data_IF_996536535321
#
_entry.id   IF_996536535321
#
_cell.length_a   1.000
_cell.length_b   1.000
_cell.length_c   1.000
_cell.angle_alpha   90.00
_cell.angle_beta   90.00
_cell.angle_gamma   90.00
#
_symmetry.space_group_name_H-M   'P 1'
#
loop_
_entity.id
_entity.type
_entity.pdbx_description
1 polymer ?
#
# COMPACT_ATOMS: atom_id res chain seq x y z
N UNK A 1 -10.24 -0.78 2.93
CA UNK A 1 -9.90 -1.90 2.41
C UNK A 1 -9.30 -2.51 1.46
N UNK A 2 -8.98 -3.21 0.72
CA UNK A 2 -7.70 -3.43 -0.42
C UNK A 2 -7.94 -4.90 -0.38
N UNK A 3 -8.51 -5.89 -1.51
CA UNK A 3 -7.76 -7.47 -1.14
C UNK A 3 -7.78 -7.49 -2.84
N UNK A 4 -7.53 -9.58 -3.06
CA UNK A 4 -7.09 -9.44 -4.42
C UNK A 4 -7.16 -11.37 -4.91
N UNK A 5 -8.65 -11.04 -4.05
CA UNK A 5 -8.80 -12.76 -3.64
C UNK A 5 -8.18 -13.51 -3.09
N UNK A 6 -7.18 -13.32 -2.31
CA UNK A 6 -5.97 -13.89 -2.47
C UNK A 6 -5.47 -13.61 -0.69
N UNK A 7 -5.42 -11.85 -0.23
CA UNK A 7 -5.12 -11.07 0.60
C UNK A 7 -5.81 -10.07 0.78
N UNK A 8 -5.90 -9.24 2.05
CA UNK A 8 -6.16 -7.84 2.28
C UNK A 8 -5.66 -7.25 2.89
N UNK A 9 -5.34 -6.07 2.86
CA UNK A 9 -4.96 -4.99 3.94
C UNK A 9 -6.04 -3.69 3.85
N UNK A 10 -6.18 -3.46 5.22
CA UNK A 10 -6.37 -1.92 6.00
C UNK A 10 -5.70 -1.04 5.81
N UNK A 11 -6.07 0.20 5.08
CA UNK A 11 -5.82 1.55 4.80
C UNK A 11 -6.39 2.18 5.53
N UNK A 12 -5.99 2.90 6.82
CA UNK A 12 -6.56 4.29 7.39
C UNK A 12 -6.72 5.38 6.38
N UNK A 13 -7.05 6.23 7.08
CA UNK A 13 -7.20 7.84 6.18
C UNK A 13 -5.86 8.70 6.85
N UNK A 14 -5.22 8.10 7.83
CA UNK A 14 -4.07 9.18 7.81
C UNK A 14 -2.76 8.43 7.31
N UNK A 15 -3.19 7.33 6.09
CA UNK A 15 -1.94 7.03 4.86
C UNK A 15 -1.53 6.03 5.28
N UNK A 16 -2.05 5.04 6.77
CA UNK A 16 -1.20 4.11 7.20
C UNK A 16 -2.11 3.07 6.49
N UNK A 17 -1.66 1.75 6.14
CA UNK A 17 -1.58 0.40 6.44
C UNK A 17 -1.36 -0.34 7.42
N UNK A 18 -2.28 -0.45 8.46
CA UNK A 18 -2.89 -0.42 9.61
C UNK A 18 -2.94 -2.29 10.10
N UNK A 19 -3.35 -3.00 8.87
CA UNK A 19 -3.59 -4.08 8.52
C UNK A 19 -3.05 -4.65 7.67
N UNK A 20 -2.84 -6.27 7.55
CA UNK A 20 -2.04 -6.73 6.21
C UNK A 20 -1.69 -8.29 6.72
N UNK A 21 -2.49 -9.12 6.34
CA UNK A 21 -2.63 -10.97 6.13
C UNK A 21 -1.69 -10.99 5.26
N UNK A 22 -0.78 -10.73 4.81
CA UNK A 22 -0.45 -11.61 3.77
C UNK A 22 1.07 -12.79 3.88
N UNK A 23 1.17 -13.62 2.99
CA UNK A 23 0.55 -13.45 1.56
C UNK A 23 -0.93 -13.53 0.97
N UNK A 24 -1.74 -14.63 2.16
CA UNK A 24 -2.84 -15.31 1.70
C UNK A 24 -3.73 -14.78 3.39
N UNK A 25 -5.07 -14.63 3.60
CA UNK A 25 -6.00 -14.55 4.21
C UNK A 25 -5.83 -15.08 5.67
N UNK A 26 -5.46 -16.49 5.15
CA UNK A 26 -4.71 -17.08 6.70
C UNK A 26 -3.58 -16.97 7.44
N UNK A 27 -2.95 -16.62 6.89
CA UNK A 27 -1.42 -16.06 7.42
C UNK A 27 -1.27 -15.12 8.73
N UNK A 28 -0.74 -14.67 9.14
CA UNK A 28 -0.24 -13.99 10.69
C UNK A 28 -0.04 -12.79 9.85
N UNK A 29 -0.41 -11.56 10.29
CA UNK A 29 -0.31 -10.14 9.94
C UNK A 29 0.67 -9.60 10.13
N UNK A 30 1.43 -9.37 8.88
CA UNK A 30 2.48 -8.27 9.15
C UNK A 30 2.74 -6.98 9.20
N UNK A 31 1.51 -6.58 9.13
CA UNK A 31 0.85 -5.37 9.91
C UNK A 31 -0.33 -5.63 10.54
N UNK A 32 -0.54 -5.18 11.90
CA UNK A 32 -0.88 -5.16 12.91
C UNK A 32 -1.27 -4.23 14.37
N UNK A 33 -0.95 -2.80 13.65
CA UNK A 33 -0.92 -1.28 14.54
C UNK A 33 -2.64 -1.11 14.73
N UNK A 34 -3.26 -1.67 14.10
CA UNK A 34 -4.73 -1.96 14.40
C UNK A 34 -4.77 -2.52 16.13
N UNK A 35 -4.25 -3.44 16.12
CA UNK A 35 -4.18 -4.25 17.52
C UNK A 35 -3.37 -3.90 18.97
N UNK A 36 -2.23 -3.15 18.00
CA UNK A 36 -1.80 -2.66 19.07
C UNK A 36 -1.08 -1.37 18.28
N UNK A 37 -1.32 0.01 18.81
CA UNK A 37 -0.73 1.04 18.08
C UNK A 37 0.78 1.42 18.02
N UNK A 38 1.27 0.91 19.23
CA UNK A 38 2.62 1.44 19.52
C UNK A 38 3.87 0.29 19.52
N UNK A 39 3.37 -1.42 19.74
CA UNK A 39 4.45 -2.31 19.02
C UNK A 39 3.93 -2.90 17.54
N UNK A 40 2.55 -2.65 17.56
CA UNK A 40 2.26 -3.16 16.47
C UNK A 40 3.10 -2.80 15.00
N UNK A 41 3.27 -3.74 13.63
CA UNK A 41 3.24 -3.10 12.36
C UNK A 41 2.56 -2.52 11.52
N UNK A 42 3.30 -1.50 11.06
CA UNK A 42 2.57 -0.87 10.18
C UNK A 42 3.30 -0.51 8.94
N UNK A 43 2.46 0.31 7.55
CA UNK A 43 3.56 0.97 6.44
C UNK A 43 2.51 2.35 6.71
N UNK A 44 3.05 3.28 7.48
CA UNK A 44 2.76 4.86 6.28
C UNK A 44 3.19 5.83 5.90
N UNK A 45 2.42 6.42 5.30
CA UNK A 45 3.21 7.23 4.28
C UNK A 45 2.36 8.33 3.91
N UNK A 46 2.77 9.48 4.80
CA UNK A 46 1.47 10.76 4.90
C UNK A 46 2.19 12.15 4.69
N UNK A 47 1.57 13.25 4.83
CA UNK A 47 1.98 14.53 4.73
C UNK A 47 2.82 14.81 6.25
N UNK A 48 3.24 16.11 6.64
CA UNK A 48 3.87 17.14 7.51
C UNK A 48 2.57 17.61 8.17
N UNK A 49 2.36 17.41 9.39
CA UNK A 49 1.04 17.67 10.07
C UNK A 49 -0.16 17.10 9.03
N UNK A 50 -0.20 15.99 9.49
CA UNK A 50 -1.82 15.33 9.07
C UNK A 50 -3.20 15.98 9.47
N UNK A 51 -2.75 16.39 10.49
CA UNK A 51 -3.96 16.34 11.69
C UNK A 51 -4.75 17.81 11.53
N UNK A 52 -3.98 18.20 10.41
CA UNK A 52 -4.20 19.78 10.09
C UNK A 52 -5.19 19.44 8.72
N UNK A 53 -5.21 18.56 8.09
CA UNK A 53 -5.30 18.87 6.61
C UNK A 53 -6.76 17.41 7.04
N UNK A 54 -7.49 18.02 6.00
CA UNK A 54 -9.14 17.37 5.37
C UNK A 54 -8.28 16.40 4.87
N UNK A 55 -8.94 15.13 4.86
CA UNK A 55 -8.59 14.12 4.33
C UNK A 55 -9.73 13.22 3.82
N UNK A 56 -9.79 13.30 1.99
CA UNK A 56 -10.78 12.57 1.54
C UNK A 56 -11.04 10.87 0.61
N UNK A 57 -11.13 9.83 0.97
CA UNK A 57 -10.75 8.64 0.87
C UNK A 57 -11.93 7.95 -0.20
N UNK A 58 -11.42 7.46 -0.89
CA UNK A 58 -12.44 6.67 -2.05
C UNK A 58 -11.73 5.93 -2.53
N UNK A 59 -12.77 4.76 -3.66
CA UNK A 59 -11.92 3.71 -4.25
C UNK A 59 -12.34 4.26 -5.70
N UNK A 60 -11.28 4.05 -6.62
CA UNK A 60 -11.62 4.41 -8.25
C UNK A 60 -13.00 3.59 -8.22
N UNK A 61 -13.51 4.28 -9.47
CA UNK A 61 -15.02 3.34 -9.81
C UNK A 61 -14.89 2.58 -10.36
N UNK A 62 -15.69 1.63 -9.82
CA UNK A 62 -15.59 -0.03 -10.07
C UNK A 62 -14.24 -0.72 -9.93
N UNK A 63 -13.16 -0.71 -9.17
CA UNK A 63 -12.28 -1.14 -8.96
C UNK A 63 -12.22 -1.50 -7.03
N UNK A 64 -11.50 -2.20 -6.76
CA UNK A 64 -10.75 -2.37 -5.87
C UNK A 64 -9.17 -1.49 -5.10
N UNK A 65 -9.39 -0.29 -5.80
CA UNK A 65 -7.97 0.27 -5.82
C UNK A 65 -8.49 1.97 -5.00
N UNK A 66 -7.69 1.94 -3.51
CA UNK A 66 -7.97 3.00 -2.77
C UNK A 66 -7.30 4.19 -3.37
N UNK A 67 -8.05 5.09 -2.82
CA UNK A 67 -7.58 6.99 -3.08
C UNK A 67 -7.58 7.62 -2.18
N UNK A 68 -6.54 8.06 -1.01
CA UNK A 68 -6.43 8.61 -0.06
C UNK A 68 -6.21 10.05 -0.35
N UNK A 69 -6.72 11.11 -0.53
CA UNK A 69 -6.41 12.89 -1.18
C UNK A 69 -6.21 13.29 0.43
N UNK A 70 -4.90 14.12 0.96
CA UNK A 70 -4.92 15.32 2.01
C UNK A 70 -5.53 16.56 1.19
N UNK A 71 -6.00 17.29 2.13
CA UNK A 71 -6.42 18.91 1.25
C UNK A 71 -5.91 19.92 2.30
N UNK A 72 -5.32 20.69 1.98
CA UNK A 72 -5.30 22.03 2.63
C UNK A 72 -5.40 23.50 1.91
N UNK A 73 -6.92 23.53 2.95
CA UNK A 73 -7.39 24.76 2.66
C UNK A 73 -8.75 24.53 1.41
N UNK A 74 -8.75 23.08 1.36
CA UNK A 74 -9.27 22.69 0.28
C UNK A 74 -8.73 22.68 -1.25
N UNK A 75 -7.35 22.51 -1.04
CA UNK A 75 -6.26 22.42 -2.11
C UNK A 75 -5.82 20.69 -1.75
N UNK A 76 -5.83 20.24 -2.84
CA UNK A 76 -5.25 18.57 -2.85
C UNK A 76 -3.43 19.04 -3.07
N UNK A 77 -3.02 18.03 -1.58
CA UNK A 77 -1.07 18.83 -1.70
C UNK A 77 -0.85 17.51 -2.10
N UNK A 78 -1.54 15.94 -1.40
CA UNK A 78 -0.98 14.78 -1.61
C UNK A 78 -2.11 13.59 -2.09
N UNK A 79 -1.66 12.94 -2.89
CA UNK A 79 -2.74 11.66 -3.31
C UNK A 79 -1.72 10.27 -2.75
N UNK A 80 -2.47 9.87 -2.09
CA UNK A 80 -1.52 8.48 -2.36
C UNK A 80 -2.70 7.00 -2.68
N UNK A 81 -2.60 6.61 -3.65
CA UNK A 81 -3.26 5.41 -4.58
C UNK A 81 -2.53 4.37 -4.28
N UNK A 82 -3.28 3.17 -3.16
CA UNK A 82 -3.31 1.97 -2.86
C UNK A 82 -3.59 0.87 -3.51
N UNK A 83 -2.88 -0.15 -3.80
CA UNK A 83 -3.73 -1.39 -4.78
C UNK A 83 -3.01 -2.81 -3.91
N UNK A 84 -3.62 -4.24 -4.53
CA UNK A 84 -2.52 -5.75 -4.83
C UNK A 84 -2.44 -5.47 -5.98
N UNK A 85 -1.87 -5.86 -6.70
CA UNK A 85 -1.99 -6.09 -7.90
C UNK A 85 -3.58 -7.42 -7.95
N UNK A 86 -3.59 -7.76 -9.41
CA UNK A 86 -4.38 -9.19 -9.57
C UNK A 86 -4.35 -9.24 -10.89
N UNK A 87 -4.21 -10.63 -11.20
CA UNK A 87 -4.22 -11.18 -12.89
C UNK A 87 -5.32 -11.87 -12.90
N UNK A 88 -5.59 -12.02 -13.99
CA UNK A 88 -6.25 -13.33 -14.83
C UNK A 88 -5.39 -15.02 -14.47
N UNK A 89 -4.54 -14.74 -15.15
CA UNK A 89 -3.22 -15.89 -14.49
C UNK A 89 -2.94 -16.33 -13.41
N UNK A 90 -3.15 -17.60 -13.42
CA UNK A 90 -3.04 -18.62 -12.39
C UNK A 90 -1.57 -18.47 -11.72
N UNK A 91 -0.74 -17.75 -12.34
CA UNK A 91 0.68 -17.94 -11.87
C UNK A 91 1.16 -16.99 -10.63
N UNK A 92 1.81 -17.82 -9.63
CA UNK A 92 1.56 -17.24 -7.92
C UNK A 92 2.35 -15.86 -8.20
N UNK A 93 1.56 -14.62 -8.27
CA UNK A 93 1.87 -13.14 -7.87
C UNK A 93 2.56 -13.66 -6.63
N UNK A 94 3.63 -13.12 -6.52
CA UNK A 94 4.13 -13.10 -4.98
C UNK A 94 3.50 -11.59 -4.08
N UNK A 95 2.83 -11.74 -3.25
CA UNK A 95 2.27 -10.90 -2.58
C UNK A 95 2.57 -9.44 -1.94
N UNK A 96 2.17 -8.78 -3.14
CA UNK A 96 2.67 -7.26 -3.45
C UNK A 96 1.73 -5.88 -3.09
N UNK A 97 2.09 -5.20 -2.36
CA UNK A 97 1.35 -3.85 -1.84
C UNK A 97 1.98 -2.94 -2.67
N UNK A 98 1.39 -2.18 -2.94
CA UNK A 98 1.86 -0.41 -4.49
C UNK A 98 1.09 0.43 -3.89
N UNK A 99 1.89 1.12 -3.48
CA UNK A 99 1.31 3.00 -3.14
C UNK A 99 2.18 3.57 -3.61
N UNK A 100 0.84 4.66 -4.99
CA UNK A 100 1.59 5.51 -6.14
C UNK A 100 0.99 6.79 -4.91
N UNK A 101 2.57 7.55 -4.88
CA UNK A 101 2.26 8.99 -4.33
C UNK A 101 2.51 10.14 -4.99
N UNK A 102 1.82 11.17 -4.80
CA UNK A 102 1.55 11.86 -6.65
C UNK A 102 0.97 13.44 -5.09
N UNK A 103 2.42 14.49 -5.76
CA UNK A 103 2.12 15.88 -5.26
C UNK A 103 1.59 16.41 -6.20
N UNK A 104 1.11 17.85 -6.08
CA UNK A 104 -0.12 18.52 -6.53
C UNK A 104 0.78 20.48 -6.71
N UNK A 105 0.34 21.15 -5.75
CA UNK A 105 0.64 22.02 -5.84
C UNK A 105 1.90 22.90 -5.60
N UNK A 106 2.56 22.31 -4.18
CA UNK A 106 3.41 23.10 -3.73
C UNK A 106 4.26 21.44 -2.97
N UNK A 107 5.34 22.19 -2.70
CA UNK A 107 6.75 20.92 -2.34
C UNK A 107 6.23 20.60 -0.77
N UNK A 108 5.80 19.05 -0.61
CA UNK A 108 6.05 19.35 0.63
C UNK A 108 6.84 18.21 1.31
N UNK A 109 6.79 17.98 2.80
CA UNK A 109 7.56 17.12 3.50
C UNK A 109 6.59 15.82 4.01
N UNK A 110 7.11 15.01 3.66
CA UNK A 110 6.39 13.29 3.59
C UNK A 110 7.19 12.60 4.72
N UNK A 111 6.53 11.85 5.56
CA UNK A 111 7.15 10.97 6.49
C UNK A 111 6.26 9.73 5.62
N UNK A 112 7.57 8.73 5.98
CA UNK A 112 7.40 7.40 5.39
C UNK A 112 7.99 6.78 6.13
N UNK A 113 7.04 5.64 6.88
CA UNK A 113 7.44 4.74 7.93
C UNK A 113 6.84 3.34 7.25
N UNK A 114 7.78 1.93 7.65
CA UNK A 114 7.81 0.76 7.80
C UNK A 114 8.09 -0.27 8.44
N UNK A 115 7.20 -0.60 9.77
CA UNK A 115 7.66 -1.42 10.68
C UNK A 115 6.66 -2.71 10.60
N UNK A 116 7.73 -3.63 9.81
CA UNK A 116 6.79 -5.15 9.88
C UNK A 116 6.69 -5.79 11.21
N UNK A 117 5.50 -6.33 11.34
CA UNK A 117 5.63 -7.15 12.56
C UNK A 117 5.50 -8.63 12.26
N UNK A 118 6.73 -9.61 12.46
CA UNK A 118 6.44 -10.97 12.35
C UNK A 118 6.19 -11.02 14.06
N UNK A 119 5.09 -11.87 14.02
CA UNK A 119 4.55 -12.97 15.24
C UNK A 119 5.85 -13.73 15.41
N UNK A 120 6.74 -13.66 15.92
CA UNK A 120 7.82 -14.56 15.89
C UNK A 120 9.16 -13.87 17.48
N UNK A 121 9.11 -15.16 17.78
CA UNK A 121 9.92 -14.94 18.86
C UNK A 121 11.64 -14.25 18.31
N UNK A 122 12.03 -14.49 17.21
CA UNK A 122 12.89 -14.23 16.19
C UNK A 122 13.24 -12.63 15.82
N UNK A 123 15.02 -11.93 16.62
CA UNK A 123 14.35 -10.87 16.13
C UNK A 123 14.61 -10.93 14.54
N UNK A 124 14.17 -9.26 14.17
CA UNK A 124 13.84 -8.85 12.89
C UNK A 124 15.24 -8.25 12.29
N UNK A 125 15.59 -9.07 11.32
CA UNK A 125 17.17 -8.73 10.88
C UNK A 125 16.58 -7.89 9.23
N UNK A 126 17.36 -6.23 9.34
CA UNK A 126 16.99 -5.50 8.12
C UNK A 126 18.51 -5.20 7.61
N UNK A 127 17.96 -5.40 6.13
CA UNK A 127 19.24 -5.29 5.05
C UNK A 127 19.02 -4.45 4.32
N UNK A 128 19.91 -3.73 4.14
CA UNK A 128 20.24 -2.39 2.99
C UNK A 128 20.02 -2.98 2.10
N UNK A 129 19.41 -2.49 0.59
CA UNK A 129 19.66 -2.95 -0.75
C UNK A 129 19.98 -1.76 -1.69
N UNK A 130 20.27 -1.72 -2.93
CA UNK A 130 20.37 -0.68 -3.60
C UNK A 130 18.97 0.15 -4.35
N UNK A 131 17.94 -0.67 -3.96
CA UNK A 131 16.52 -0.07 -3.76
C UNK A 131 16.13 0.01 -2.86
N UNK A 132 16.44 -0.17 -1.75
CA UNK A 132 15.60 -0.52 -1.04
C UNK A 132 16.20 -1.29 0.32
N UNK A 133 15.25 -1.89 0.72
CA UNK A 133 15.40 -3.24 2.17
C UNK A 133 14.31 -3.93 2.87
N UNK A 134 14.96 -5.25 2.50
CA UNK A 134 14.41 -6.34 3.35
C UNK A 134 14.54 -6.39 4.50
N UNK A 135 13.08 -7.03 5.33
CA UNK A 135 12.99 -7.07 7.06
C UNK A 135 13.01 -8.44 6.37
N UNK A 136 13.71 -9.60 7.65
CA UNK A 136 13.63 -11.03 7.58
C UNK A 136 13.24 -11.01 8.89
N UNK A 137 12.35 -12.05 9.64
CA UNK A 137 12.39 -13.11 10.87
C UNK A 137 11.60 -14.12 10.44
N UNK A 138 13.01 -15.39 10.72
CA UNK A 138 12.61 -17.00 10.75
C UNK A 138 12.66 -17.09 8.56
N UNK A 139 11.60 -17.55 8.38
CA UNK A 139 11.06 -18.32 7.27
C UNK A 139 10.11 -17.24 6.28
N UNK A 140 10.17 -15.86 6.94
CA UNK A 140 9.26 -14.41 6.21
C UNK A 140 10.20 -13.55 6.35
N UNK A 141 9.57 -13.34 4.87
CA UNK A 141 10.48 -11.87 4.27
C UNK A 141 9.50 -11.04 4.00
N UNK A 142 9.64 -9.75 4.14
CA UNK A 142 9.25 -8.44 3.40
C UNK A 142 10.20 -7.65 2.82
N UNK A 143 10.00 -7.31 1.57
CA UNK A 143 10.72 -5.61 1.27
C UNK A 143 9.83 -4.15 1.40
N UNK A 144 11.13 -3.14 0.90
CA UNK A 144 10.23 -1.55 0.63
C UNK A 144 11.40 -1.39 -0.19
N UNK A 145 10.70 -1.52 -1.59
CA UNK A 145 11.33 -0.83 -2.81
C UNK A 145 10.27 1.03 -2.96
N UNK A 146 11.21 1.76 -3.01
CA UNK A 146 11.21 3.16 -3.01
C UNK A 146 11.80 4.05 -4.21
N UNK A 147 11.41 4.91 -4.89
CA UNK A 147 11.83 5.85 -5.63
C UNK A 147 12.31 7.48 -4.69
N UNK A 148 11.66 6.84 -3.29
CA UNK A 148 12.39 8.26 -2.56
C UNK A 148 13.66 7.22 -1.48
N UNK A 149 14.53 8.43 -1.00
CA UNK A 149 15.91 8.31 -0.41
C UNK A 149 15.13 7.38 1.27
N UNK A 150 15.13 6.33 1.12
CA UNK A 150 14.75 5.71 2.98
C UNK A 150 15.88 5.78 3.82
N UNK A 151 15.52 5.85 4.88
CA UNK A 151 16.31 6.25 6.06
C UNK A 151 16.03 4.69 7.42
N UNK A 152 16.49 4.01 7.35
CA UNK A 152 16.55 2.96 8.47
C UNK A 152 17.09 3.47 10.00
N UNK A 153 16.02 3.17 10.71
CA UNK A 153 16.21 3.49 12.16
C UNK A 153 16.02 1.99 13.03
N UNK A 154 16.70 1.42 13.56
CA UNK A 154 16.77 0.40 14.17
C UNK A 154 16.38 -0.55 13.34
N UNK A 155 15.17 -1.09 13.70
CA UNK A 155 14.56 -2.18 12.75
C UNK A 155 13.55 -1.70 12.29
N UNK A 156 13.13 -0.48 11.73
CA UNK A 156 12.33 0.38 11.22
C UNK A 156 12.61 1.01 9.46
N UNK A 157 11.81 1.50 8.96
CA UNK A 157 12.03 2.45 8.00
C UNK A 157 11.53 3.57 8.79
N UNK A 158 12.23 4.76 9.06
CA UNK A 158 11.62 6.06 9.75
C UNK A 158 12.54 7.19 8.63
N UNK A 159 11.52 7.81 8.08
CA UNK A 159 11.86 8.65 7.05
C UNK A 159 11.34 9.69 6.66
N UNK A 160 12.11 11.63 6.64
CA UNK A 160 11.04 12.03 6.25
C UNK A 160 11.78 12.70 5.33
N UNK A 161 11.45 12.44 3.69
CA UNK A 161 11.79 12.99 2.41
C UNK A 161 10.55 14.16 2.14
N UNK A 162 11.50 15.04 1.36
CA UNK A 162 10.93 16.11 0.42
C UNK A 162 10.40 15.52 -0.84
N UNK A 163 9.07 16.11 -1.35
CA UNK A 163 8.45 15.71 -2.37
C UNK A 163 8.24 17.03 -2.96
N UNK A 164 9.02 17.72 -4.24
CA UNK A 164 9.25 18.46 -4.94
C UNK A 164 7.01 18.40 -5.30
N UNK A 165 7.04 19.75 -6.15
CA UNK A 165 5.80 20.00 -7.25
C UNK A 165 5.30 18.70 -8.12
N UNK A 166 4.04 18.45 -8.86
CA UNK A 166 3.53 17.83 -9.87
C UNK A 166 4.59 16.36 -9.88
N UNK A 167 5.26 15.94 -8.48
CA UNK A 167 5.87 14.29 -8.55
C UNK A 167 5.09 13.36 -8.60
N UNK A 168 5.66 12.18 -8.87
CA UNK A 168 4.65 11.02 -8.86
C UNK A 168 5.94 9.99 -8.65
N UNK A 169 6.07 9.45 -7.66
CA UNK A 169 6.33 8.16 -6.86
C UNK A 169 5.92 6.94 -6.42
N UNK A 170 6.60 5.80 -6.76
CA UNK A 170 6.31 4.58 -6.69
C UNK A 170 6.70 4.21 -4.98
N UNK A 171 5.97 3.19 -3.97
CA UNK A 171 6.60 3.02 -2.89
C UNK A 171 5.79 1.52 -2.70
N UNK A 172 7.12 0.15 -2.99
CA UNK A 172 6.13 -1.18 -3.28
C UNK A 172 6.72 -1.87 -2.36
N UNK A 173 5.85 -2.83 -1.43
CA UNK A 173 6.27 -3.58 -0.53
C UNK A 173 5.87 -5.18 -0.68
N UNK A 174 7.16 -5.81 -1.15
CA UNK A 174 6.85 -7.43 -1.81
C UNK A 174 7.07 -8.13 -0.76
N UNK A 175 6.52 -9.64 -0.96
CA UNK A 175 6.66 -10.05 0.28
C UNK A 175 7.28 -11.39 0.47
N UNK A 176 8.04 -12.04 1.13
CA UNK A 176 8.26 -13.23 0.77
C UNK A 176 10.28 -13.54 -0.48
N UNK A 177 10.50 -12.44 -0.59
CA UNK A 177 11.44 -11.66 -1.51
C UNK A 177 13.15 -11.81 -0.74
N UNK A 178 14.08 -12.59 -1.71
CA UNK A 178 15.30 -12.66 -1.43
C UNK A 178 16.06 -11.60 -1.66
N UNK A 179 15.92 -10.92 -2.70
CA UNK A 179 16.20 -10.00 -3.37
C UNK A 179 15.41 -8.90 -4.04
N UNK A 180 15.83 -7.35 -3.80
CA UNK A 180 15.36 -6.43 -4.79
C UNK A 180 15.08 -6.10 -6.07
N UNK A 181 14.11 -6.13 -6.85
CA UNK A 181 14.50 -5.58 -8.22
C UNK A 181 14.51 -4.44 -8.44
N UNK A 182 14.87 -3.70 -9.42
CA UNK A 182 14.85 -2.20 -9.73
C UNK A 182 13.08 -1.88 -9.60
N UNK A 183 12.90 -0.29 -9.38
CA UNK A 183 11.18 -0.66 -8.95
C UNK A 183 10.78 -0.47 -10.81
N UNK A 184 11.42 -0.27 -11.73
CA UNK A 184 11.12 -0.23 -13.01
C UNK A 184 10.57 -1.87 -13.54
N UNK A 185 11.90 -2.85 -12.52
CA UNK A 185 11.33 -3.97 -13.42
C UNK A 185 9.62 -4.99 -12.47
N UNK A 186 9.11 -3.81 -11.47
CA UNK A 186 7.60 -4.22 -10.81
C UNK A 186 6.69 -3.67 -11.18
N UNK A 187 7.24 -3.22 -12.98
CA UNK A 187 6.34 -2.39 -13.81
C UNK A 187 4.99 -1.93 -13.03
N UNK A 188 5.01 -0.98 -11.87
CA UNK A 188 3.56 -0.49 -11.41
C UNK A 188 2.65 -0.02 -12.03
N UNK A 189 2.75 0.84 -13.24
CA UNK A 189 2.24 1.27 -13.96
C UNK A 189 0.75 0.40 -14.66
N UNK A 190 1.54 -0.76 -15.50
CA UNK A 190 1.39 -1.81 -15.98
C UNK A 190 0.16 -2.68 -14.58
N UNK A 191 1.01 -2.89 -14.24
CA UNK A 191 0.43 -3.74 -12.96
C UNK A 191 -1.00 -2.91 -12.07
N UNK A 192 -1.57 -1.66 -12.38
CA UNK A 192 -2.17 -0.63 -11.81
C UNK A 192 -3.68 -0.50 -12.86
N UNK A 193 -2.85 -0.40 -14.39
CA UNK A 193 -3.60 -0.79 -15.30
C UNK A 193 -4.18 -2.62 -15.33
N UNK A 194 -3.47 -3.07 -15.51
CA UNK A 194 -4.42 -5.01 -15.33
C UNK A 194 -4.88 -4.88 -14.08
N UNK A 195 -4.81 -4.36 -13.00
CA UNK A 195 -5.71 -4.57 -11.57
C UNK A 195 -7.11 -3.51 -11.99
N UNK A 196 -7.08 -2.73 -12.74
CA UNK A 196 -7.91 -1.57 -12.90
C UNK A 196 -8.83 -2.22 -14.25
N UNK A 197 -8.14 -3.11 -15.18
CA UNK A 197 -9.24 -3.46 -15.89
C UNK A 197 -9.87 -5.05 -15.30
N UNK A 198 -8.93 -5.82 -15.07
CA UNK A 198 -9.44 -7.34 -14.00
C UNK A 198 -10.95 -6.57 -12.85
N UNK A 199 -10.86 -6.27 -12.22
CA UNK A 199 -11.89 -5.37 -11.53
C UNK A 199 -13.20 -5.05 -12.34
N UNK A 200 -12.68 -4.02 -13.13
CA UNK A 200 -13.83 -3.52 -13.83
C UNK A 200 -14.57 -4.62 -15.01
N UNK A 201 -13.96 -5.25 -15.66
CA UNK A 201 -14.35 -6.95 -16.35
C UNK A 201 -15.43 -7.65 -15.04
N UNK A 202 -14.78 -7.77 -14.04
CA UNK A 202 -16.11 -8.26 -12.82
C UNK A 202 -17.13 -7.39 -12.77
N UNK A 203 -17.01 -6.27 -13.01
CA UNK A 203 -17.98 -5.78 -12.63
C UNK A 203 -19.02 -5.61 -13.58
N UNK A 204 -18.39 -5.32 -15.35
CA UNK A 204 -19.71 -5.69 -16.25
C UNK A 204 -19.69 -7.24 -16.94
N UNK A 205 -19.18 -8.18 -16.16
CA UNK A 205 -19.79 -9.43 -16.20
C UNK A 205 -20.93 -9.72 -14.87
N UNK A 206 -20.92 -9.00 -14.22
CA UNK A 206 -22.48 -9.06 -12.71
C UNK A 206 -23.24 -7.88 -13.82
N UNK A 207 -24.55 -9.28 -13.76
CA UNK A 207 -25.53 -8.98 -14.13
C UNK A 207 -27.14 -8.32 -13.06
N UNK A 208 -26.23 -7.16 -12.05
CA UNK A 208 -27.51 -6.40 -11.51
C UNK A 208 -27.40 -4.99 -11.59
N UNK A 209 -28.61 -4.10 -12.38
CA UNK A 209 -28.78 -3.30 -12.45
C UNK A 209 -30.17 -2.87 -11.32
N UNK A 210 -29.30 -2.49 -10.37
CA UNK A 210 -30.29 -1.27 -9.34
C UNK A 210 -29.91 -0.24 -8.46
N UNK A 211 -31.13 0.87 -8.06
CA UNK A 211 -30.70 2.18 -7.72
C UNK A 211 -29.02 1.96 -6.62
N UNK A 212 -28.92 0.80 -6.13
CA UNK A 212 -27.70 0.37 -5.10
C UNK A 212 -26.18 0.39 -5.42
N UNK A 213 -26.27 0.30 -6.91
CA UNK A 213 -25.50 -0.27 -7.33
C UNK A 213 -23.53 -0.21 -6.81
N UNK A 214 -23.38 1.41 -6.61
CA UNK A 214 -22.46 1.20 -5.70
C UNK A 214 -22.06 0.45 -4.46
N UNK A 215 -23.08 0.27 -3.82
CA UNK A 215 -22.58 -0.35 -2.29
C UNK A 215 -22.34 -2.15 -2.54
N UNK A 216 -23.56 -2.80 -3.29
CA UNK A 216 -23.53 -3.89 -3.88
C UNK A 216 -22.25 -4.43 -4.74
N UNK A 217 -21.83 -3.32 -5.46
CA UNK A 217 -20.72 -3.49 -6.09
C UNK A 217 -19.35 -3.98 -5.07
N UNK A 218 -19.45 -2.86 -4.50
CA UNK A 218 -18.84 -2.14 -3.17
C UNK A 218 -18.25 -3.54 -2.07
N UNK A 219 -19.43 -4.58 -1.78
CA UNK A 219 -19.58 -5.36 -1.06
C UNK A 219 -18.34 -6.96 -1.55
N UNK A 220 -19.07 -7.10 -2.75
CA UNK A 220 -18.56 -8.02 -3.51
C UNK A 220 -17.45 -7.86 -3.92
N UNK A 221 -16.54 -6.40 -4.10
CA UNK A 221 -15.33 -6.15 -4.20
C UNK A 221 -14.22 -6.72 -2.86
N UNK A 222 -15.44 -6.93 -1.78
CA UNK A 222 -13.96 -7.33 -0.55
C UNK A 222 -14.38 -8.89 -0.49
N UNK A 223 -15.18 -9.35 -1.15
CA UNK A 223 -15.68 -10.89 -0.34
C UNK A 223 -14.75 -11.68 -1.79
#
# INVERSE_FOLDING_TARGET
MISNNRTAILVGMEGTIDWACIPNFDSKPVFDSLLDKDSGGKFSIYPEDPQKLAVRQYYKEHTNILVTEFLKDGSKILRITDFIPVSDYNTITFAEIYRHVESFAEPLNLHIVFKPHFLSNEPTLVEKRKEGFIFRSRDQSIGIVSGFRLIKKDNIIDSTVEMGKNLAKWVIAPYGVRHLNPLGDYRPYQNMEMTTDYWRKGVQESSYKWIFNSEVIRSRLTL
#
